data_IF_248753947056
#
_entry.id   IF_248753947056
#
_cell.length_a   1.000
_cell.length_b   1.000
_cell.length_c   1.000
_cell.angle_alpha   90.00
_cell.angle_beta   90.00
_cell.angle_gamma   90.00
#
_symmetry.space_group_name_H-M   'P 1'
#
loop_
_entity.id
_entity.type
_entity.pdbx_description
1 polymer ?
#
# COMPACT_ATOMS: atom_id res chain seq x y z
N UNK A 1 6.47 -5.86 -21.92
CA UNK A 1 4.86 -5.95 -20.73
C UNK A 1 3.87 -5.68 -20.86
N UNK A 2 3.28 -6.81 -21.23
CA UNK A 2 1.14 -7.24 -21.59
C UNK A 2 0.58 -6.48 -20.70
N UNK A 3 -0.18 -6.68 -21.32
CA UNK A 3 -1.35 -5.93 -20.40
C UNK A 3 -1.97 -6.78 -19.03
N UNK A 4 -1.96 -7.86 -18.83
CA UNK A 4 -1.79 -8.52 -17.78
C UNK A 4 -1.01 -8.44 -16.71
N UNK A 5 0.36 -8.21 -17.09
CA UNK A 5 1.91 -7.85 -16.20
C UNK A 5 1.17 -6.71 -15.53
N UNK A 6 1.08 -5.45 -16.34
CA UNK A 6 0.62 -4.49 -15.83
C UNK A 6 -0.82 -4.58 -15.00
N UNK A 7 -1.87 -4.93 -15.14
CA UNK A 7 -2.58 -5.45 -14.19
C UNK A 7 -2.26 -6.18 -12.91
N UNK A 8 -1.87 -7.13 -13.02
CA UNK A 8 -0.75 -7.86 -12.23
C UNK A 8 -0.57 -6.78 -11.34
N UNK A 9 0.57 -6.37 -12.08
CA UNK A 9 1.41 -5.31 -11.00
C UNK A 9 0.87 -4.05 -10.19
N UNK A 10 -0.36 -3.83 -11.17
CA UNK A 10 -1.03 -2.88 -10.77
C UNK A 10 -2.20 -3.05 -9.31
N UNK A 11 -2.34 -4.74 -9.28
CA UNK A 11 -3.04 -5.41 -7.95
C UNK A 11 -2.30 -5.17 -7.25
N UNK A 12 -0.99 -5.67 -7.39
CA UNK A 12 0.13 -5.59 -6.23
C UNK A 12 0.40 -4.59 -5.40
N UNK A 13 0.28 -3.59 -6.24
CA UNK A 13 0.24 -2.02 -5.75
C UNK A 13 -0.67 -1.86 -4.63
N UNK A 14 -1.85 -1.90 -5.24
CA UNK A 14 -3.57 -1.91 -4.54
C UNK A 14 -3.22 -2.86 -3.25
N UNK A 15 -2.73 -4.09 -3.12
CA UNK A 15 -2.51 -4.87 -1.95
C UNK A 15 -1.75 -3.95 -1.11
N UNK A 16 0.02 -3.66 -1.60
CA UNK A 16 0.41 -2.85 -0.52
C UNK A 16 -0.01 -1.72 -0.06
N UNK A 17 -0.73 -1.17 -0.93
CA UNK A 17 -2.38 0.45 -0.43
C UNK A 17 -2.67 0.00 0.85
N UNK A 18 -3.46 -1.00 1.21
CA UNK A 18 -4.27 -1.79 1.79
C UNK A 18 -3.30 -2.40 2.81
N UNK A 19 -2.74 -2.76 2.54
CA UNK A 19 -1.58 -3.46 3.57
C UNK A 19 -1.33 -2.99 4.51
N UNK A 20 -0.82 -1.84 3.87
CA UNK A 20 0.68 -0.25 4.69
C UNK A 20 -0.71 0.91 5.07
N UNK A 21 -1.72 0.65 4.45
CA UNK A 21 -2.63 1.60 5.64
C UNK A 21 -2.76 3.24 4.60
N UNK A 22 -2.29 2.85 3.60
CA UNK A 22 -2.77 4.24 2.69
C UNK A 22 -4.20 4.41 1.86
N UNK A 23 -4.60 5.41 1.94
CA UNK A 23 -5.41 5.56 1.06
C UNK A 23 -4.85 6.08 -0.41
N UNK A 24 -5.41 6.00 -1.16
CA UNK A 24 -5.01 6.26 -2.90
C UNK A 24 -4.57 8.00 -2.60
N UNK A 25 -5.30 8.87 -2.04
CA UNK A 25 -4.51 9.95 -1.89
C UNK A 25 -3.27 9.92 -1.50
N UNK A 26 -3.49 9.77 -0.03
CA UNK A 26 -1.93 9.46 0.70
C UNK A 26 -0.99 8.55 0.01
N UNK A 27 -1.13 7.49 -0.68
CA UNK A 27 -0.32 7.05 -1.50
C UNK A 27 0.30 8.06 -2.89
N UNK A 28 -1.02 8.78 -3.55
CA UNK A 28 -0.17 9.64 -4.30
C UNK A 28 0.75 10.37 -3.95
N UNK A 29 0.42 11.60 -2.98
CA UNK A 29 1.11 12.18 -2.38
C UNK A 29 2.99 11.44 -1.68
N UNK A 30 2.86 10.12 -1.10
CA UNK A 30 4.34 9.40 -0.96
C UNK A 30 5.28 9.33 -1.99
N UNK A 31 4.31 8.92 -2.80
CA UNK A 31 5.13 8.56 -4.69
C UNK A 31 5.31 9.63 -5.07
N UNK A 32 4.57 10.87 -4.65
CA UNK A 32 5.14 12.43 -5.40
C UNK A 32 4.36 12.63 -7.00
N UNK A 33 3.32 11.66 -6.73
CA UNK A 33 1.95 11.53 -7.97
C UNK A 33 1.32 12.60 -7.97
N UNK A 34 0.79 13.25 -9.27
CA UNK A 34 -1.02 13.92 -9.07
C UNK A 34 -1.88 12.90 -9.33
N UNK A 35 -3.24 12.70 -8.50
CA UNK A 35 -3.90 11.75 -8.19
C UNK A 35 -4.40 11.01 -9.56
N UNK A 36 -4.40 11.60 -10.86
CA UNK A 36 -4.69 10.88 -11.95
C UNK A 36 -3.79 10.28 -12.78
N UNK A 37 -2.00 10.65 -12.41
CA UNK A 37 -1.08 9.54 -12.61
C UNK A 37 -1.33 8.24 -11.52
N UNK A 38 -1.74 8.73 -10.15
CA UNK A 38 -1.31 7.49 -9.37
C UNK A 38 -2.69 5.99 -9.75
N UNK A 39 -4.00 7.25 -10.18
CA UNK A 39 -5.25 6.67 -10.87
C UNK A 39 -5.14 5.44 -11.93
N UNK A 40 -4.25 6.21 -12.97
CA UNK A 40 -3.40 5.06 -13.99
C UNK A 40 -2.27 4.11 -13.69
N UNK A 41 -1.70 4.17 -12.86
CA UNK A 41 -0.88 2.93 -12.29
C UNK A 41 -1.76 1.99 -11.78
N UNK A 42 -2.69 2.59 -10.64
CA UNK A 42 -3.54 1.35 -9.83
C UNK A 42 -4.18 0.76 -10.61
N UNK A 43 -4.78 0.97 -11.95
CA UNK A 43 -5.60 0.53 -12.89
C UNK A 43 -4.83 0.28 -13.99
N UNK A 44 -3.28 -0.45 -13.99
CA UNK A 44 -2.59 -0.60 -15.10
C UNK A 44 -3.39 0.09 -16.52
N UNK A 45 -3.64 1.09 -16.89
CA UNK A 45 -4.13 1.79 -17.98
C UNK A 45 -2.63 2.97 -18.86
N UNK A 46 -1.46 2.96 -17.86
CA UNK A 46 -0.23 3.75 -18.67
C UNK A 46 0.08 3.11 -19.71
N UNK A 47 -0.31 3.44 -20.99
CA UNK A 47 -0.12 2.98 -22.25
C UNK A 47 1.55 2.38 -22.91
N UNK A 48 2.35 3.69 -22.29
CA UNK A 48 3.40 3.63 -22.83
C UNK A 48 4.51 2.29 -21.45
N UNK A 49 4.98 1.07 -21.99
CA UNK A 49 5.47 0.48 -21.38
C UNK A 49 6.59 0.80 -20.60
N UNK A 50 7.60 1.46 -21.04
CA UNK A 50 8.88 2.36 -20.66
C UNK A 50 8.02 3.26 -19.56
N UNK A 51 6.99 4.31 -19.71
CA UNK A 51 6.60 4.89 -19.12
C UNK A 51 6.03 4.30 -17.43
N UNK A 52 5.51 2.98 -17.81
CA UNK A 52 5.12 2.51 -16.38
C UNK A 52 5.98 1.57 -15.43
N UNK A 53 7.02 1.31 -16.30
CA UNK A 53 8.61 0.49 -15.84
C UNK A 53 9.26 2.36 -15.03
N UNK A 54 9.38 3.44 -15.80
CA UNK A 54 9.89 4.13 -15.06
C UNK A 54 9.00 4.62 -13.58
N UNK A 55 7.35 4.85 -13.71
CA UNK A 55 6.84 4.59 -12.20
C UNK A 55 6.81 3.77 -11.08
N UNK A 56 6.77 2.24 -12.04
CA UNK A 56 7.25 1.32 -10.44
C UNK A 56 8.48 1.60 -10.37
N UNK A 57 9.63 1.56 -10.85
CA UNK A 57 10.82 1.97 -10.11
C UNK A 57 10.72 3.51 -9.17
N UNK A 58 10.13 4.16 -9.36
CA UNK A 58 9.68 5.54 -8.64
C UNK A 58 9.10 5.07 -7.31
N UNK A 59 8.17 4.38 -7.50
CA UNK A 59 7.05 4.36 -6.94
C UNK A 59 7.60 3.11 -5.61
N UNK A 60 9.14 2.23 -6.01
CA UNK A 60 9.80 1.44 -4.86
C UNK A 60 10.54 2.50 -4.36
N UNK A 61 11.61 3.28 -5.23
CA UNK A 61 12.75 4.10 -4.58
C UNK A 61 12.13 4.88 -3.58
N UNK A 62 10.60 6.08 -3.91
CA UNK A 62 10.25 6.85 -2.71
C UNK A 62 9.62 6.25 -1.45
N UNK A 63 8.95 4.59 -1.86
CA UNK A 63 8.61 3.98 -0.66
C UNK A 63 10.13 2.99 0.24
N UNK A 64 11.07 3.06 -0.20
CA UNK A 64 12.18 2.51 0.15
C UNK A 64 12.13 0.85 -0.35
N UNK A 65 11.43 0.41 -1.63
CA UNK A 65 11.57 -0.88 -1.36
C UNK A 65 12.46 -1.04 -2.37
N UNK A 66 12.63 -2.78 -2.16
CA UNK A 66 13.01 -3.63 -3.30
C UNK A 66 12.63 -3.18 -4.82
N UNK A 67 13.65 -2.96 -6.05
CA UNK A 67 13.60 -2.63 -7.33
C UNK A 67 12.55 -3.30 -7.89
N UNK A 68 12.19 -4.68 -7.23
CA UNK A 68 11.36 -5.63 -8.51
C UNK A 68 10.32 -6.35 -7.20
N UNK A 69 9.72 -5.50 -6.19
CA UNK A 69 8.89 -5.76 -5.16
C UNK A 69 7.52 -6.31 -5.65
N UNK A 70 6.66 -4.88 -6.67
CA UNK A 70 5.56 -5.63 -7.31
C UNK A 70 5.56 -6.27 -8.07
N UNK A 71 6.80 -6.59 -8.75
CA UNK A 71 7.07 -7.65 -9.87
C UNK A 71 6.59 -9.17 -9.19
N UNK A 72 6.90 -9.28 -8.10
CA UNK A 72 6.70 -10.41 -7.18
C UNK A 72 5.28 -11.15 -7.14
N UNK A 73 5.47 -12.15 -7.13
CA UNK A 73 3.46 -13.00 -6.98
C UNK A 73 2.99 -12.86 -5.54
N UNK A 74 1.19 -12.42 -5.44
CA UNK A 74 0.55 -11.79 -4.72
C UNK A 74 1.43 -12.78 -2.97
N UNK A 75 1.39 -13.92 -2.97
CA UNK A 75 1.68 -14.44 -1.60
C UNK A 75 2.63 -14.26 -1.35
N UNK A 76 4.38 -14.11 -2.18
CA UNK A 76 4.86 -13.17 -1.28
C UNK A 76 5.26 -11.84 -1.37
N UNK A 77 4.31 -11.20 -1.48
CA UNK A 77 3.97 -9.49 -0.57
C UNK A 77 3.23 -10.22 0.40
N UNK A 78 1.88 -10.81 0.57
CA UNK A 78 0.96 -11.19 1.76
C UNK A 78 2.35 -11.42 2.99
N UNK A 79 3.44 -11.82 2.75
CA UNK A 79 4.29 -12.65 3.75
C UNK A 79 5.38 -11.73 4.19
N UNK A 80 5.53 -10.31 3.54
CA UNK A 80 6.36 -9.37 3.75
C UNK A 80 5.66 -8.34 5.25
N UNK A 81 6.77 -8.31 5.69
CA UNK A 81 6.47 -7.41 7.24
C UNK A 81 5.67 -6.03 6.47
N UNK A 82 4.81 -5.58 7.33
CA UNK A 82 3.42 -4.63 6.73
C UNK A 82 4.64 -3.34 7.57
N UNK A 83 4.77 -2.04 6.85
CA UNK A 83 4.81 -0.94 6.69
C UNK A 83 3.66 0.16 7.42
N UNK A 84 2.96 0.05 8.14
CA UNK A 84 2.16 1.32 8.74
C UNK A 84 2.77 2.28 8.47
N UNK A 85 2.29 3.40 7.68
CA UNK A 85 2.71 4.74 7.66
C UNK A 85 1.54 5.49 8.42
N UNK A 86 1.88 5.94 9.56
CA UNK A 86 1.18 6.60 10.95
C UNK A 86 1.30 7.98 9.85
N UNK A 87 0.08 8.00 8.96
CA UNK A 87 -0.76 9.73 8.78
C UNK A 87 -0.57 10.68 10.29
N UNK A 88 -0.28 11.38 10.59
CA UNK A 88 -0.64 12.78 11.14
C UNK A 88 -1.79 13.12 11.31
N UNK A 89 -2.38 12.94 9.95
CA UNK A 89 -3.39 12.95 9.52
C UNK A 89 -4.41 12.13 10.17
N UNK A 90 -4.59 12.05 11.31
CA UNK A 90 -5.59 11.37 12.33
C UNK A 90 -6.76 10.58 11.29
N UNK A 91 -6.39 9.33 11.52
CA UNK A 91 -7.46 8.44 11.31
C UNK A 91 -8.79 8.50 11.58
N UNK A 92 -9.65 9.31 10.89
CA UNK A 92 -11.37 9.28 11.06
C UNK A 92 -12.07 8.36 11.56
N UNK A 93 -11.27 7.99 12.85
CA UNK A 93 -12.29 6.30 13.06
C UNK A 93 -13.00 7.48 14.23
N UNK A 94 -14.59 7.68 13.89
CA UNK A 94 -15.17 8.18 14.92
C UNK A 94 -15.45 7.79 16.64
N UNK A 95 -14.64 8.70 17.59
CA UNK A 95 -13.76 8.12 18.71
C UNK A 95 -14.51 6.54 19.60
N UNK A 96 -15.85 6.74 19.12
CA UNK A 96 -16.38 5.02 19.74
C UNK A 96 -15.18 4.30 19.11
N UNK A 97 -15.21 4.14 18.21
CA UNK A 97 -14.86 2.81 17.20
C UNK A 97 -13.63 2.61 17.53
N UNK A 98 -12.63 3.52 17.38
CA UNK A 98 -11.19 4.22 18.14
C UNK A 98 -11.27 3.55 19.37
N UNK A 99 -11.88 3.74 20.38
CA UNK A 99 -12.08 3.31 21.81
C UNK A 99 -12.43 1.46 21.55
N UNK A 100 -13.22 1.15 20.75
CA UNK A 100 -13.62 -0.03 20.54
C UNK A 100 -12.40 -1.10 20.19
N UNK A 101 -11.61 -0.58 19.56
CA UNK A 101 -10.33 -1.09 18.62
C UNK A 101 -9.63 -0.89 19.79
N UNK A 102 -9.03 -0.01 20.26
CA UNK A 102 -8.34 0.35 21.86
C UNK A 102 -8.46 -0.61 22.55
N UNK A 103 -9.58 -0.95 23.08
CA UNK A 103 -10.07 -2.06 24.05
C UNK A 103 -9.70 -2.94 23.83
N UNK A 104 -9.95 -3.57 22.64
CA UNK A 104 -10.04 -5.16 21.61
C UNK A 104 -8.48 -5.68 22.03
N UNK A 105 -7.99 -4.59 21.22
CA UNK A 105 -6.13 -4.61 21.24
C UNK A 105 -5.74 -4.64 22.79
N UNK A 106 -6.21 -3.57 23.65
CA UNK A 106 -5.52 -3.90 25.34
C UNK A 106 -6.19 -5.35 25.93
N UNK A 107 -7.32 -5.75 25.81
CA UNK A 107 -7.38 -6.95 25.97
C UNK A 107 -6.81 -8.22 25.04
N UNK A 108 -6.41 -8.19 24.03
CA UNK A 108 -5.46 -9.38 23.81
C UNK A 108 -3.95 -9.22 24.30
N UNK A 109 -3.36 -7.79 24.46
CA UNK A 109 -2.44 -7.68 24.95
C UNK A 109 -2.31 -8.72 26.49
N UNK A 110 -3.04 -8.46 27.25
CA UNK A 110 -3.00 -8.94 28.74
C UNK A 110 -3.54 -10.30 28.55
N UNK A 111 -4.03 -11.08 28.09
CA UNK A 111 -4.53 -12.24 27.93
C UNK A 111 -3.41 -12.90 27.10
N UNK A 112 -2.07 -12.52 26.29
CA UNK A 112 -1.10 -12.77 25.59
C UNK A 112 0.20 -13.23 26.32
N UNK A 113 -0.03 -12.15 27.56
CA UNK A 113 1.34 -11.48 28.13
C UNK A 113 1.39 -12.39 29.58
N UNK A 114 0.05 -13.10 29.80
CA UNK A 114 -0.08 -13.41 31.19
C UNK A 114 0.26 -15.40 30.69
N UNK A 115 1.16 -15.57 29.67
CA UNK A 115 0.92 -17.06 29.48
C UNK A 115 2.41 -17.32 29.01
#
# INVERSE_FOLDING_TARGET
>A
MNRLEKKRIAENINLYIRLNGFTKRSFAKATNFSQSTAEAILNGKVISNAKFNKYIVNITEKLGLDAHYFKQDKETILSMPIHYQEEEDKIHIGDEKYNTISAMLKIGDVYYSNL
#
